data_IF_637017704961
#
_entry.id   IF_637017704961
#
_cell.length_a   1.000
_cell.length_b   1.000
_cell.length_c   1.000
_cell.angle_alpha   90.00
_cell.angle_beta   90.00
_cell.angle_gamma   90.00
#
_symmetry.space_group_name_H-M   'P 1'
#
loop_
_entity.id
_entity.type
_entity.pdbx_description
1 polymer ?
#
# COMPACT_ATOMS: atom_id res chain seq x y z
N UNK A 1 -40.78 10.96 14.60
CA UNK A 1 -40.20 9.65 14.50
C UNK A 1 -38.59 10.19 13.91
N UNK A 2 -38.07 9.71 14.87
CA UNK A 2 -36.23 10.07 14.99
C UNK A 2 -35.78 8.53 14.40
N UNK A 3 -35.29 9.23 13.53
CA UNK A 3 -34.07 8.52 12.64
C UNK A 3 -33.06 8.50 13.52
N UNK A 4 -32.48 7.34 13.66
CA UNK A 4 -31.27 6.80 14.26
C UNK A 4 -29.73 6.81 13.35
N UNK A 5 -29.18 7.70 13.75
CA UNK A 5 -27.97 7.70 12.78
C UNK A 5 -27.35 6.65 12.50
N UNK A 6 -27.69 5.92 11.59
CA UNK A 6 -27.03 4.94 10.66
C UNK A 6 -25.87 4.34 11.22
N UNK A 7 -25.43 3.14 11.51
CA UNK A 7 -23.76 2.47 11.57
C UNK A 7 -23.24 3.03 10.70
N UNK A 8 -22.48 3.54 10.66
CA UNK A 8 -21.03 3.76 9.55
C UNK A 8 -20.52 2.90 9.33
N UNK A 9 -20.97 2.26 8.00
CA UNK A 9 -20.80 1.30 6.48
C UNK A 9 -18.98 1.04 6.93
N UNK A 10 -18.29 0.99 8.26
CA UNK A 10 -16.73 0.93 8.05
C UNK A 10 -16.45 -0.68 7.91
N UNK A 11 -16.25 -1.28 6.32
CA UNK A 11 -15.59 -2.26 5.90
C UNK A 11 -13.88 -2.18 5.98
N UNK A 12 -13.57 -1.44 4.88
CA UNK A 12 -12.41 -1.01 4.47
C UNK A 12 -12.05 0.26 4.59
N UNK A 13 -12.80 1.03 4.17
CA UNK A 13 -13.01 2.64 3.50
C UNK A 13 -14.03 3.09 5.04
N UNK A 14 -12.97 3.78 6.17
CA UNK A 14 -13.80 4.23 7.12
C UNK A 14 -13.85 5.79 7.17
N UNK A 15 -15.40 6.37 7.09
CA UNK A 15 -15.68 7.73 7.36
C UNK A 15 -16.34 8.00 8.67
N UNK A 16 -15.97 8.70 9.17
CA UNK A 16 -16.07 8.58 10.69
C UNK A 16 -16.57 10.24 10.78
N UNK A 17 -17.40 11.27 11.48
CA UNK A 17 -17.75 12.30 11.55
C UNK A 17 -17.36 12.70 13.03
N UNK A 18 -16.55 13.94 13.51
CA UNK A 18 -16.63 14.30 14.96
C UNK A 18 -17.80 14.16 15.34
N UNK A 19 -18.84 13.68 16.21
CA UNK A 19 -19.83 13.69 16.35
C UNK A 19 -19.58 14.58 17.61
N UNK A 20 -20.92 15.29 18.23
CA UNK A 20 -20.96 15.94 19.10
C UNK A 20 -20.68 15.22 20.64
N UNK A 21 -20.08 15.37 21.87
CA UNK A 21 -20.24 15.22 22.68
C UNK A 21 -21.53 14.48 23.12
N UNK A 22 -22.04 13.60 22.86
CA UNK A 22 -22.50 12.47 23.65
C UNK A 22 -22.47 12.29 25.35
N UNK A 23 -23.00 12.67 26.28
CA UNK A 23 -23.13 12.84 27.48
C UNK A 23 -22.70 11.48 28.25
N UNK A 24 -23.04 10.14 27.47
CA UNK A 24 -22.61 8.96 27.98
C UNK A 24 -21.29 8.23 27.25
N UNK A 25 -20.70 8.73 26.38
CA UNK A 25 -19.26 8.65 25.21
C UNK A 25 -18.46 9.12 25.68
N UNK A 26 -17.46 8.46 26.51
CA UNK A 26 -16.05 8.89 26.99
C UNK A 26 -15.45 9.55 25.80
N UNK A 27 -14.29 10.23 25.79
CA UNK A 27 -13.63 11.52 25.06
C UNK A 27 -12.82 10.65 23.97
N UNK A 28 -12.51 9.42 24.27
CA UNK A 28 -12.66 8.65 22.90
C UNK A 28 -13.33 7.90 22.59
N UNK A 29 -13.59 8.26 21.04
CA UNK A 29 -14.57 6.98 20.42
C UNK A 29 -13.30 5.72 19.30
N UNK A 30 -13.96 4.73 19.74
CA UNK A 30 -13.33 3.66 19.48
C UNK A 30 -14.29 3.32 18.16
N UNK A 31 -13.69 2.46 17.15
CA UNK A 31 -13.67 1.98 15.66
C UNK A 31 -13.15 1.03 15.80
N UNK A 32 -13.47 -0.69 15.15
CA UNK A 32 -12.85 -1.29 14.40
C UNK A 32 -12.69 -1.49 13.44
N UNK A 33 -11.84 -1.71 12.77
CA UNK A 33 -11.77 -1.98 10.72
C UNK A 33 -11.28 -3.61 11.15
N UNK A 34 -11.63 -4.42 10.40
CA UNK A 34 -11.20 -5.61 10.32
C UNK A 34 -10.77 -6.37 8.64
N UNK A 35 -9.58 -5.49 8.32
CA UNK A 35 -9.24 -5.31 6.68
C UNK A 35 -7.89 -5.15 7.06
N UNK A 36 -6.60 -6.03 6.31
CA UNK A 36 -5.07 -5.43 6.12
C UNK A 36 -5.10 -4.48 5.35
N UNK A 37 -5.82 -4.03 4.65
CA UNK A 37 -5.22 -2.56 4.10
C UNK A 37 -6.84 -2.33 3.90
N UNK A 38 -6.73 -0.47 4.10
CA UNK A 38 -8.12 0.79 4.07
C UNK A 38 -7.71 1.73 4.23
N UNK A 39 -8.65 2.84 4.22
CA UNK A 39 -9.31 4.51 4.28
C UNK A 39 -9.33 4.55 5.36
N UNK A 40 -9.46 5.55 6.01
CA UNK A 40 -10.12 6.82 6.97
C UNK A 40 -10.09 7.92 6.64
N UNK A 41 -10.96 8.11 7.01
CA UNK A 41 -11.37 9.97 6.85
C UNK A 41 -12.24 10.12 8.14
N UNK A 42 -11.58 11.03 9.03
CA UNK A 42 -12.35 11.47 9.64
C UNK A 42 -12.67 13.18 9.81
N UNK A 43 -13.74 13.26 9.87
CA UNK A 43 -14.73 15.24 9.50
C UNK A 43 -13.96 15.52 10.71
N UNK A 44 -13.95 16.97 10.42
CA UNK A 44 -14.47 17.66 12.16
C UNK A 44 -14.06 16.97 13.10
N UNK A 45 -12.56 16.94 13.14
CA UNK A 45 -12.12 16.43 14.57
C UNK A 45 -12.12 17.25 15.86
N UNK A 46 -12.54 16.61 16.76
CA UNK A 46 -12.92 17.69 17.64
C UNK A 46 -12.29 17.10 19.00
N UNK A 47 -12.15 15.41 19.23
CA UNK A 47 -11.24 14.62 20.83
C UNK A 47 -10.49 14.22 20.23
N UNK A 48 -10.87 12.95 20.02
CA UNK A 48 -9.90 11.35 20.06
C UNK A 48 -10.56 10.61 19.11
N UNK A 49 -9.66 10.08 18.53
CA UNK A 49 -10.14 8.65 17.50
C UNK A 49 -9.33 7.29 17.66
N UNK A 50 -10.00 6.58 18.30
CA UNK A 50 -9.05 5.45 18.69
C UNK A 50 -9.29 4.09 17.24
N UNK A 51 -8.63 3.61 16.55
CA UNK A 51 -8.65 2.82 15.76
C UNK A 51 -8.20 1.56 15.91
N UNK A 52 -8.66 0.39 15.77
CA UNK A 52 -8.15 -0.47 15.96
C UNK A 52 -8.47 -1.45 14.75
N UNK A 53 -7.20 -1.90 13.95
CA UNK A 53 -7.07 -2.54 12.80
C UNK A 53 -6.80 -4.25 13.21
N UNK A 54 -7.71 -4.72 12.44
CA UNK A 54 -7.42 -6.69 13.05
C UNK A 54 -7.28 -6.62 10.97
N UNK A 55 -6.59 -7.72 11.17
CA UNK A 55 -6.26 -8.65 9.58
C UNK A 55 -7.59 -9.55 9.21
N UNK A 56 -8.29 -9.67 7.72
CA UNK A 56 -9.13 -10.35 7.40
C UNK A 56 -8.64 -11.69 7.51
N UNK A 57 -7.27 -12.18 7.48
CA UNK A 57 -7.31 -13.26 7.66
C UNK A 57 -6.78 -13.58 9.39
N UNK A 58 -7.51 -14.38 9.90
CA UNK A 58 -7.59 -14.77 11.25
C UNK A 58 -6.27 -15.57 12.03
N UNK A 59 -5.02 -16.12 11.45
CA UNK A 59 -3.93 -16.42 11.73
C UNK A 59 -3.12 -15.55 11.11
N UNK A 60 -3.68 -14.78 10.39
CA UNK A 60 -2.48 -13.25 9.79
C UNK A 60 -2.18 -12.81 11.18
N UNK A 61 -0.28 -12.28 11.49
CA UNK A 61 -0.02 -11.33 12.22
C UNK A 61 1.03 -10.43 11.88
N UNK A 62 0.48 -9.39 11.63
CA UNK A 62 1.26 -8.16 10.84
C UNK A 62 2.42 -7.74 12.18
N UNK A 63 3.47 -8.18 11.03
CA UNK A 63 5.11 -7.33 11.39
C UNK A 63 5.02 -6.08 11.68
N UNK A 64 4.29 -4.99 10.62
CA UNK A 64 3.61 -3.55 10.47
C UNK A 64 2.67 -2.91 10.05
N UNK A 65 2.92 -1.99 11.08
CA UNK A 65 1.78 -1.06 10.31
C UNK A 65 2.35 0.36 9.53
N UNK A 66 1.84 0.51 8.45
CA UNK A 66 2.54 1.35 7.26
C UNK A 66 0.92 2.31 7.57
N UNK A 67 1.34 3.81 7.18
CA UNK A 67 -0.10 4.98 6.99
C UNK A 67 0.84 5.69 5.97
N UNK A 68 0.17 6.27 5.20
CA UNK A 68 0.14 7.22 3.88
C UNK A 68 -1.12 8.32 4.59
N UNK A 69 -0.89 9.33 4.74
CA UNK A 69 -1.43 10.66 4.93
C UNK A 69 -1.19 11.45 3.85
N UNK A 70 -3.01 11.68 3.21
CA UNK A 70 -3.40 12.52 2.44
C UNK A 70 -2.75 13.78 2.42
N UNK A 71 -2.15 14.30 1.07
CA UNK A 71 -1.67 16.54 1.33
C UNK A 71 -2.83 16.89 1.83
N UNK A 72 -4.05 16.91 1.74
CA UNK A 72 -4.91 17.02 2.35
C UNK A 72 -5.54 16.93 4.30
N UNK A 73 -4.81 16.07 4.54
CA UNK A 73 -5.12 15.76 5.84
C UNK A 73 -4.65 16.91 6.95
N UNK A 74 -5.25 17.52 8.11
CA UNK A 74 -5.34 18.51 8.91
C UNK A 74 -6.15 18.51 10.03
N UNK A 75 -6.08 18.88 10.93
CA UNK A 75 -6.97 18.95 12.03
C UNK A 75 -6.60 18.28 13.84
N UNK A 76 -5.38 16.93 12.66
CA UNK A 76 -5.18 15.92 14.02
C UNK A 76 -3.64 15.70 13.83
N UNK A 77 -2.86 15.28 15.16
CA UNK A 77 -1.74 14.12 14.79
C UNK A 77 -2.29 12.48 14.88
N UNK A 78 -1.71 11.87 14.00
CA UNK A 78 -2.05 10.74 14.25
C UNK A 78 -1.01 9.45 15.21
N UNK A 79 -1.27 9.07 15.50
CA UNK A 79 -0.25 8.25 16.56
C UNK A 79 -0.23 6.47 16.10
N UNK A 80 0.67 5.65 16.27
CA UNK A 80 0.47 3.83 16.69
C UNK A 80 0.26 3.66 18.24
N UNK A 81 -0.50 2.97 18.31
CA UNK A 81 -0.12 2.57 19.87
C UNK A 81 0.38 1.43 19.76
N UNK A 82 1.55 1.18 20.60
CA UNK A 82 2.67 -0.02 20.85
C UNK A 82 2.59 -0.08 22.33
N UNK A 83 2.56 -1.46 23.00
CA UNK A 83 2.79 -0.96 24.41
C UNK A 83 2.53 0.04 25.26
N UNK A 84 1.48 0.42 25.32
CA UNK A 84 0.95 1.25 25.45
C UNK A 84 1.36 2.46 25.87
N UNK A 85 1.74 3.14 24.80
CA UNK A 85 2.72 4.33 24.47
C UNK A 85 2.04 4.82 23.24
N UNK A 86 2.13 5.94 22.48
CA UNK A 86 1.76 6.40 21.61
C UNK A 86 3.09 7.23 20.92
N UNK A 87 3.58 6.35 19.62
CA UNK A 87 4.50 7.36 19.00
C UNK A 87 3.66 7.84 17.71
N UNK A 88 4.35 9.08 17.47
CA UNK A 88 4.14 9.85 16.20
C UNK A 88 4.15 9.34 14.94
N UNK A 89 3.20 9.45 14.23
CA UNK A 89 3.32 8.89 12.70
C UNK A 89 3.47 10.31 11.53
N UNK A 90 2.62 10.96 12.12
CA UNK A 90 2.15 12.24 11.72
C UNK A 90 1.82 13.31 12.10
N UNK A 91 2.85 14.52 12.11
CA UNK A 91 2.02 15.97 12.52
C UNK A 91 1.32 16.07 11.82
N UNK A 92 0.30 17.42 12.55
CA UNK A 92 -0.98 18.11 12.24
C UNK A 92 -0.43 19.17 11.10
N UNK A 93 -0.57 19.26 10.01
CA UNK A 93 -0.20 20.22 9.21
C UNK A 93 1.34 19.48 8.50
N UNK A 94 1.74 18.52 8.37
CA UNK A 94 2.76 17.98 7.83
C UNK A 94 1.92 17.78 6.64
N UNK A 95 2.57 18.15 5.58
CA UNK A 95 2.51 18.42 4.11
C UNK A 95 2.70 17.29 3.38
N UNK A 96 3.10 16.24 3.83
CA UNK A 96 4.05 14.55 3.49
C UNK A 96 3.02 13.39 2.93
N UNK A 97 3.12 12.64 1.56
CA UNK A 97 2.83 11.87 1.50
C UNK A 97 3.86 10.83 1.60
N UNK A 98 4.43 10.72 2.96
CA UNK A 98 5.52 9.85 2.83
C UNK A 98 4.42 8.51 4.00
N UNK A 99 5.57 7.70 3.41
CA UNK A 99 4.43 6.37 3.89
C UNK A 99 5.54 6.31 5.53
N UNK A 100 4.57 6.14 6.43
CA UNK A 100 5.63 5.76 7.70
C UNK A 100 4.90 4.21 8.44
N UNK A 101 5.76 3.66 9.02
CA UNK A 101 5.37 2.25 9.28
C UNK A 101 6.40 1.85 10.57
N UNK A 102 5.59 1.48 11.47
CA UNK A 102 6.31 1.15 12.66
C UNK A 102 5.89 -0.71 12.98
N UNK A 103 6.80 -1.24 13.57
CA UNK A 103 6.95 -2.68 13.57
C UNK A 103 6.11 -3.04 14.61
N UNK A 104 5.02 -3.95 14.42
CA UNK A 104 4.40 -4.20 15.50
C UNK A 104 4.85 -5.15 16.61
N UNK A 105 4.59 -5.57 17.97
CA UNK A 105 4.90 -6.85 18.81
C UNK A 105 3.98 -7.89 18.49
N UNK A 106 3.94 -7.94 17.54
CA UNK A 106 3.14 -9.21 17.04
C UNK A 106 1.75 -9.86 17.23
N UNK A 107 1.25 -9.06 18.00
CA UNK A 107 -0.25 -8.87 18.59
C UNK A 107 -0.98 -9.57 16.97
N UNK A 108 -2.33 -9.46 17.59
CA UNK A 108 -3.48 -9.84 15.67
C UNK A 108 -4.02 -8.99 15.22
N UNK A 109 -3.09 -7.66 15.34
CA UNK A 109 -3.63 -6.29 14.63
C UNK A 109 -2.26 -5.36 15.55
N UNK A 110 -2.99 -4.01 14.83
CA UNK A 110 -2.37 -3.03 15.13
C UNK A 110 -3.62 -1.69 15.73
N UNK A 111 -2.74 -0.46 16.55
CA UNK A 111 -3.97 0.22 16.81
C UNK A 111 -3.16 1.68 16.80
N UNK A 112 -4.75 2.60 16.24
CA UNK A 112 -3.98 3.98 15.85
C UNK A 112 -5.16 4.65 16.46
N UNK A 113 -3.92 5.74 17.37
CA UNK A 113 -5.14 6.83 17.63
C UNK A 113 -4.68 7.92 17.11
N UNK A 114 -6.05 8.50 16.71
CA UNK A 114 -5.78 10.01 16.36
C UNK A 114 -6.31 11.54 17.51
N UNK A 115 -5.96 12.59 17.48
CA UNK A 115 -6.01 13.42 18.75
C UNK A 115 -5.93 14.67 17.95
N UNK A 116 -7.26 15.11 17.69
CA UNK A 116 -7.70 16.49 17.48
C UNK A 116 -6.56 17.53 17.80
N UNK A 117 -6.57 18.42 16.97
CA UNK A 117 -5.97 19.79 17.25
C UNK A 117 -6.96 21.03 17.86
N UNK A 118 -6.91 21.68 19.09
CA UNK A 118 -7.74 22.22 19.27
C UNK A 118 -7.45 23.93 18.84
N UNK A 119 -6.22 23.91 18.15
CA UNK A 119 -6.33 25.72 17.75
C UNK A 119 -6.12 25.59 16.21
N UNK A 120 -6.71 24.92 15.31
CA UNK A 120 -6.65 24.99 14.13
C UNK A 120 -7.49 25.52 13.51
N UNK A 121 -8.05 26.09 12.56
CA UNK A 121 -9.36 26.32 11.45
C UNK A 121 -10.45 25.42 11.55
N UNK A 122 -11.60 25.73 12.28
CA UNK A 122 -12.78 24.68 12.33
C UNK A 122 -13.72 24.07 10.70
N UNK A 123 -13.77 25.44 9.99
CA UNK A 123 -14.20 24.75 9.04
C UNK A 123 -13.88 24.14 7.90
N UNK A 124 -12.42 23.72 7.70
CA UNK A 124 -12.33 22.66 6.48
C UNK A 124 -11.46 21.59 7.39
N UNK A 125 -11.45 21.38 8.70
CA UNK A 125 -10.54 20.10 9.46
C UNK A 125 -10.80 18.44 8.81
N UNK A 126 -10.00 17.51 8.18
CA UNK A 126 -10.83 16.60 7.70
C UNK A 126 -9.19 15.96 7.83
N UNK A 127 -8.92 14.77 8.20
CA UNK A 127 -8.31 13.65 8.82
C UNK A 127 -8.49 12.78 7.61
N UNK A 128 -7.15 12.44 6.82
CA UNK A 128 -7.37 11.38 5.80
C UNK A 128 -6.03 10.66 5.33
N UNK A 129 -6.06 9.26 5.48
CA UNK A 129 -4.91 8.76 5.49
C UNK A 129 -5.46 7.24 4.78
N UNK A 130 -4.73 6.43 4.29
CA UNK A 130 -4.58 5.13 4.33
C UNK A 130 -3.97 4.39 5.08
N UNK A 131 -4.13 2.90 5.43
CA UNK A 131 -2.88 2.35 6.20
C UNK A 131 -2.89 0.81 5.39
N UNK A 132 -2.08 0.27 5.96
CA UNK A 132 -1.75 -1.22 5.52
C UNK A 132 -0.65 -2.10 6.89
N UNK A 133 -1.40 -3.00 6.72
CA UNK A 133 -0.59 -4.31 7.89
C UNK A 133 0.32 -5.50 7.28
N UNK A 134 1.51 -4.90 7.33
CA UNK A 134 2.82 -5.64 6.27
C UNK A 134 2.63 -6.81 7.23
N UNK A 135 3.30 -8.17 5.96
CA UNK A 135 3.64 -9.26 7.08
C UNK A 135 5.18 -9.06 7.07
N UNK A 136 6.03 -9.86 7.52
CA UNK A 136 7.17 -9.68 7.73
C UNK A 136 8.04 -9.82 6.42
N UNK A 137 7.69 -10.55 5.53
CA UNK A 137 8.10 -11.21 4.36
C UNK A 137 8.16 -9.47 3.06
N UNK A 138 7.33 -8.68 4.10
CA UNK A 138 6.88 -7.63 2.92
C UNK A 138 7.95 -6.26 3.54
N UNK A 139 8.35 -6.23 4.26
CA UNK A 139 9.04 -5.07 5.02
C UNK A 139 10.62 -5.47 4.20
N UNK A 140 11.16 -3.90 3.33
CA UNK A 140 12.33 -3.69 2.83
C UNK A 140 13.47 -4.36 3.23
N UNK A 141 13.92 -5.81 3.62
CA UNK A 141 15.14 -6.52 4.09
C UNK A 141 16.11 -6.08 2.56
N UNK A 142 17.45 -6.24 3.16
CA UNK A 142 18.51 -6.29 2.21
C UNK A 142 18.09 -8.17 1.20
N UNK A 143 16.94 -8.44 1.55
CA UNK A 143 16.69 -9.63 1.12
C UNK A 143 16.02 -9.01 -0.29
N UNK A 144 15.86 -7.88 -0.40
CA UNK A 144 14.90 -7.75 -1.63
C UNK A 144 15.62 -7.12 -3.14
N UNK A 145 17.00 -6.92 -3.05
CA UNK A 145 17.58 -6.37 -4.00
C UNK A 145 17.94 -7.69 -4.89
N UNK A 146 17.64 -8.98 -4.37
CA UNK A 146 18.70 -9.99 -5.12
C UNK A 146 17.72 -10.30 -6.56
N UNK A 147 18.31 -10.81 -7.43
CA UNK A 147 17.78 -11.68 -8.43
C UNK A 147 16.61 -12.40 -8.06
N UNK A 148 15.45 -12.78 -8.58
CA UNK A 148 14.51 -13.34 -8.02
C UNK A 148 14.93 -14.76 -8.40
N UNK A 149 14.94 -16.10 -7.80
CA UNK A 149 15.31 -17.81 -8.13
C UNK A 149 13.92 -17.94 -9.19
N UNK A 150 14.12 -18.72 -10.25
CA UNK A 150 13.62 -19.63 -11.15
C UNK A 150 12.13 -19.95 -10.53
N UNK A 151 11.83 -20.32 -9.70
CA UNK A 151 10.99 -20.74 -8.48
C UNK A 151 9.65 -19.67 -8.21
N UNK A 152 11.00 -18.39 -7.25
CA UNK A 152 10.24 -16.81 -7.45
C UNK A 152 9.70 -16.45 -8.53
N UNK A 153 9.93 -16.61 -9.70
CA UNK A 153 9.73 -15.93 -11.14
C UNK A 153 8.38 -16.62 -11.41
N UNK A 154 8.87 -17.96 -11.69
CA UNK A 154 7.29 -19.23 -11.20
C UNK A 154 5.87 -18.70 -10.48
N UNK A 155 6.37 -18.42 -9.34
CA UNK A 155 5.33 -18.05 -8.09
C UNK A 155 4.76 -16.52 -8.35
N UNK A 156 5.34 -15.91 -9.05
CA UNK A 156 5.43 -14.44 -8.83
C UNK A 156 4.27 -14.27 -9.69
N UNK A 157 4.17 -14.71 -11.06
CA UNK A 157 3.06 -14.85 -11.88
C UNK A 157 1.63 -14.77 -11.61
N UNK A 158 1.62 -15.87 -10.65
CA UNK A 158 0.49 -16.31 -9.79
C UNK A 158 -0.24 -15.69 -8.79
N UNK A 159 0.71 -14.85 -8.16
CA UNK A 159 0.21 -14.59 -6.60
C UNK A 159 0.47 -12.62 -6.53
N UNK A 160 1.42 -12.17 -7.78
CA UNK A 160 1.61 -10.60 -7.60
C UNK A 160 0.32 -9.96 -7.91
N UNK A 161 0.17 -8.67 -7.24
CA UNK A 161 -0.96 -7.92 -7.33
C UNK A 161 -0.83 -7.56 -8.81
N UNK A 162 0.27 -7.16 -9.42
CA UNK A 162 0.28 -6.93 -11.02
C UNK A 162 1.12 -7.77 -11.79
N UNK A 163 1.30 -7.88 -12.90
CA UNK A 163 2.07 -8.77 -13.71
C UNK A 163 1.76 -7.82 -15.00
N UNK A 164 2.92 -7.79 -15.56
CA UNK A 164 3.36 -6.79 -16.94
C UNK A 164 4.29 -7.02 -17.51
N UNK A 165 4.07 -6.58 -18.90
CA UNK A 165 5.74 -6.63 -19.74
C UNK A 165 5.83 -5.26 -20.62
N UNK A 166 6.83 -5.22 -20.56
CA UNK A 166 7.13 -4.03 -20.88
C UNK A 166 8.54 -3.29 -21.03
N UNK A 167 8.48 -2.62 -21.48
CA UNK A 167 10.37 -1.88 -21.93
C UNK A 167 10.37 -0.46 -20.86
N UNK A 168 11.74 -0.78 -20.69
CA UNK A 168 12.08 0.57 -19.23
C UNK A 168 12.72 1.85 -20.47
N UNK A 169 11.52 2.70 -19.95
CA UNK A 169 11.78 3.99 -21.03
C UNK A 169 12.68 4.94 -19.84
N UNK A 170 13.07 4.87 -18.53
CA UNK A 170 13.52 5.62 -17.47
C UNK A 170 13.60 5.24 -16.48
N UNK A 171 14.91 5.44 -15.98
CA UNK A 171 14.80 5.45 -14.01
C UNK A 171 15.13 6.83 -13.56
N UNK A 172 15.03 6.64 -12.31
CA UNK A 172 14.50 8.26 -11.54
C UNK A 172 15.20 7.83 -10.45
N UNK A 173 15.99 8.50 -9.72
CA UNK A 173 16.25 8.31 -8.09
C UNK A 173 15.71 9.27 -7.20
N UNK A 174 15.32 9.08 -6.27
CA UNK A 174 15.30 9.89 -4.99
C UNK A 174 15.80 9.48 -3.47
N UNK A 175 16.90 10.03 -3.98
CA UNK A 175 17.61 10.20 -2.15
C UNK A 175 16.91 10.00 -0.81
N UNK A 176 15.79 11.45 -1.18
CA UNK A 176 14.89 11.39 -0.07
C UNK A 176 14.29 10.82 0.70
N UNK A 177 13.43 10.14 -0.51
CA UNK A 177 12.44 9.18 -0.20
C UNK A 177 13.24 7.38 -0.24
N UNK A 178 14.61 7.79 -0.45
CA UNK A 178 15.62 5.93 -0.50
C UNK A 178 14.54 5.26 -1.74
N UNK A 179 14.23 5.54 -2.30
CA UNK A 179 13.10 5.03 -3.78
C UNK A 179 14.23 5.72 -5.09
N UNK A 180 14.03 4.50 -5.85
CA UNK A 180 14.17 4.33 -7.00
C UNK A 180 12.68 4.23 -8.00
N UNK A 181 12.53 5.16 -9.15
CA UNK A 181 10.87 4.84 -10.13
C UNK A 181 11.72 4.60 -11.49
N UNK A 182 11.30 3.40 -11.96
CA UNK A 182 10.94 3.00 -13.30
C UNK A 182 9.88 3.16 -13.93
N UNK A 183 10.33 3.85 -14.87
CA UNK A 183 9.30 3.98 -16.26
C UNK A 183 8.75 3.41 -17.35
N UNK A 184 7.85 2.63 -17.15
CA UNK A 184 7.54 1.50 -18.14
C UNK A 184 6.60 2.00 -19.46
N UNK A 185 7.09 1.95 -20.57
CA UNK A 185 6.33 1.79 -21.88
C UNK A 185 6.19 0.36 -22.57
N UNK A 186 6.04 0.73 -23.37
CA UNK A 186 4.89 -0.86 -24.52
C UNK A 186 4.27 -1.33 -23.75
N UNK A 187 3.46 -0.80 -22.67
CA UNK A 187 3.29 -2.13 -21.81
C UNK A 187 2.02 -3.05 -22.32
N UNK A 188 1.75 -4.15 -21.75
CA UNK A 188 0.80 -5.65 -21.66
C UNK A 188 1.02 -5.43 -20.51
N UNK A 189 -0.32 -5.40 -19.98
CA UNK A 189 -0.36 -5.68 -18.31
C UNK A 189 -1.94 -6.82 -18.40
N UNK A 190 -0.84 -8.13 -18.03
CA UNK A 190 -1.31 -9.51 -17.68
C UNK A 190 -2.70 -9.74 -16.39
N UNK A 191 -1.98 -8.71 -15.73
CA UNK A 191 -2.91 -8.59 -14.38
C UNK A 191 -2.31 -7.43 -13.73
N UNK A 192 -3.39 -6.51 -13.17
CA UNK A 192 -3.08 -5.71 -12.43
C UNK A 192 -4.28 -5.60 -11.32
N UNK A 193 -4.45 -5.24 -9.89
CA UNK A 193 -5.25 -5.55 -8.76
C UNK A 193 -6.14 -3.90 -8.64
N UNK A 194 -5.35 -2.76 -9.14
CA UNK A 194 -6.04 -1.23 -9.36
C UNK A 194 -5.41 -1.12 -10.75
N UNK A 195 -5.99 0.20 -10.87
CA UNK A 195 -5.37 0.70 -12.59
C UNK A 195 -4.11 1.30 -12.07
N UNK A 196 -2.76 0.71 -11.77
CA UNK A 196 -1.72 0.91 -11.51
C UNK A 196 -0.76 1.42 -12.74
N UNK A 197 -1.44 1.06 -13.78
CA UNK A 197 -1.02 1.26 -14.96
C UNK A 197 -2.22 1.90 -16.04
N UNK A 198 -2.51 3.26 -16.52
CA UNK A 198 -3.08 3.38 -17.40
C UNK A 198 -2.85 3.14 -18.93
N UNK A 199 -3.91 3.01 -19.50
CA UNK A 199 -3.93 2.62 -20.86
C UNK A 199 -4.07 4.88 -21.67
N UNK A 200 -2.79 4.71 -22.60
CA UNK A 200 -2.94 6.18 -23.57
C UNK A 200 -3.62 6.25 -24.27
N UNK A 201 -4.73 6.87 -24.49
CA UNK A 201 -5.86 7.35 -25.29
C UNK A 201 -5.28 6.85 -26.44
N UNK A 202 -4.51 7.56 -27.06
CA UNK A 202 -4.05 8.38 -28.76
C UNK A 202 -3.33 7.97 -29.35
N UNK A 203 -2.51 7.34 -29.05
CA UNK A 203 -1.32 6.55 -29.74
C UNK A 203 -0.99 5.46 -29.66
N UNK A 204 -0.96 4.31 -29.06
CA UNK A 204 -0.95 2.81 -29.49
C UNK A 204 -1.86 1.84 -28.52
N UNK A 205 -2.65 2.21 -27.86
CA UNK A 205 -3.39 1.31 -26.72
C UNK A 205 -2.87 0.82 -25.75
N UNK A 206 -1.17 1.14 -25.45
CA UNK A 206 -0.40 0.50 -24.86
C UNK A 206 -0.43 0.74 -23.44
N UNK A 207 -0.19 0.06 -22.41
CA UNK A 207 -0.50 0.94 -20.98
C UNK A 207 1.01 1.78 -20.84
N UNK A 208 1.26 2.24 -19.91
CA UNK A 208 2.13 3.24 -19.28
C UNK A 208 2.17 3.36 -17.32
N UNK A 209 3.45 3.26 -17.02
CA UNK A 209 3.01 2.93 -15.35
C UNK A 209 4.27 3.59 -14.90
N UNK A 210 4.51 3.41 -13.54
CA UNK A 210 5.38 4.23 -12.84
C UNK A 210 5.42 2.29 -11.73
N UNK A 211 6.93 1.91 -11.55
CA UNK A 211 7.02 1.09 -10.44
C UNK A 211 8.25 1.61 -9.47
N UNK A 212 7.95 1.38 -8.16
CA UNK A 212 9.01 1.79 -7.39
C UNK A 212 9.93 0.69 -6.66
N UNK A 213 10.66 1.03 -6.61
CA UNK A 213 11.88 -0.20 -5.76
C UNK A 213 12.98 0.96 -4.84
N UNK A 214 13.13 0.22 -4.06
CA UNK A 214 14.32 0.63 -2.66
C UNK A 214 15.55 1.50 -3.52
N UNK A 215 16.37 2.42 -3.28
CA UNK A 215 17.06 3.06 -4.17
C UNK A 215 18.41 2.02 -3.79
N UNK A 216 18.80 1.66 -2.40
CA UNK A 216 19.68 0.85 -2.55
C UNK A 216 19.76 -0.50 -3.50
N UNK A 217 19.16 -0.93 -4.28
CA UNK A 217 19.02 -1.82 -5.16
C UNK A 217 19.45 -1.81 -6.09
N UNK A 218 20.08 0.09 -6.60
CA UNK A 218 20.51 0.16 -7.73
C UNK A 218 20.44 0.60 -9.10
N UNK A 219 18.52 0.26 -9.58
CA UNK A 219 18.51 -0.43 -10.63
C UNK A 219 19.03 0.91 -11.67
N UNK A 220 19.24 0.45 -12.80
CA UNK A 220 19.52 1.00 -14.21
C UNK A 220 18.35 0.79 -15.09
N UNK A 221 18.62 1.50 -16.20
CA UNK A 221 17.58 1.01 -17.28
C UNK A 221 17.97 0.61 -18.37
N UNK A 222 17.79 -0.55 -18.46
CA UNK A 222 18.07 -1.94 -19.33
C UNK A 222 17.22 -2.16 -21.03
N UNK A 223 17.77 -2.59 -21.88
CA UNK A 223 17.59 -2.45 -23.43
C UNK A 223 16.57 -3.72 -23.40
N UNK A 224 15.21 -3.86 -24.19
CA UNK A 224 14.93 -4.93 -24.19
C UNK A 224 13.51 -5.09 -23.01
N UNK A 225 12.84 -6.44 -23.06
CA UNK A 225 11.65 -6.17 -22.24
C UNK A 225 11.58 -7.21 -21.69
N UNK A 226 11.08 -6.41 -20.14
CA UNK A 226 10.77 -7.11 -18.70
C UNK A 226 9.95 -7.57 -18.64
N UNK A 227 9.53 -8.91 -18.15
CA UNK A 227 8.44 -9.33 -17.22
C UNK A 227 8.62 -8.35 -15.48
N UNK A 228 7.98 -7.62 -15.31
CA UNK A 228 7.74 -7.03 -13.89
C UNK A 228 6.80 -7.14 -13.52
N UNK A 229 6.84 -8.36 -12.21
CA UNK A 229 5.52 -8.67 -11.15
C UNK A 229 6.33 -8.00 -9.88
N UNK A 230 5.37 -7.48 -8.96
CA UNK A 230 5.18 -7.23 -7.78
C UNK A 230 4.00 -6.97 -7.01
N UNK A 231 3.50 -6.20 -5.80
CA UNK A 231 2.89 -5.79 -4.52
C UNK A 231 2.44 -4.49 -5.40
N UNK A 232 1.40 -4.27 -4.77
CA UNK A 232 0.56 -2.78 -5.23
C UNK A 232 0.49 -1.89 -3.54
N UNK A 233 1.35 -1.21 -3.06
CA UNK A 233 1.68 -0.53 -1.58
C UNK A 233 0.87 0.78 -2.18
N UNK A 234 -0.28 1.16 -1.10
CA UNK A 234 -0.51 3.01 -1.32
C UNK A 234 -1.50 3.13 -2.80
N UNK A 235 -1.54 2.21 -3.66
CA UNK A 235 -1.97 2.46 -4.70
C UNK A 235 -0.46 2.89 -5.86
N UNK A 236 0.73 2.20 -5.60
CA UNK A 236 1.92 2.80 -6.12
C UNK A 236 2.48 1.18 -6.73
N UNK A 237 3.13 1.35 -7.67
CA UNK A 237 3.49 -0.65 -7.99
C UNK A 237 4.66 -0.80 -7.17
N UNK A 238 5.04 -1.46 -6.80
CA UNK A 238 6.16 -2.03 -6.41
C UNK A 238 7.02 -3.13 -6.42
N UNK A 239 8.35 -3.10 -7.03
CA UNK A 239 9.11 -4.04 -7.69
C UNK A 239 8.84 -5.30 -7.08
N UNK A 240 8.73 -6.77 -7.10
CA UNK A 240 9.50 -7.59 -7.00
C UNK A 240 10.64 -8.27 -7.95
N UNK A 241 9.93 -8.65 -8.57
CA UNK A 241 10.52 -9.32 -9.68
C UNK A 241 11.05 -8.84 -11.28
N UNK A 242 11.74 -8.57 -12.03
CA UNK A 242 12.03 -8.16 -13.52
C UNK A 242 13.45 -9.18 -14.01
N UNK A 243 13.07 -10.20 -14.45
CA UNK A 243 13.45 -10.90 -15.07
C UNK A 243 13.49 -10.36 -16.95
N UNK A 244 14.04 -10.69 -17.90
CA UNK A 244 14.77 -10.49 -19.18
C UNK A 244 12.89 -11.34 -19.46
N UNK A 245 11.82 -10.55 -20.33
CA UNK A 245 10.82 -11.42 -21.21
C UNK A 245 11.39 -12.36 -21.68
N UNK A 246 12.31 -12.60 -22.32
CA UNK A 246 13.14 -14.00 -23.19
C UNK A 246 13.25 -15.14 -21.85
N UNK A 247 13.91 -14.55 -21.22
CA UNK A 247 14.50 -15.85 -20.14
C UNK A 247 13.58 -16.05 -19.73
N UNK A 248 12.34 -15.72 -18.97
CA UNK A 248 10.76 -15.63 -18.95
C UNK A 248 10.53 -17.29 -19.35
N UNK A 249 10.59 -16.57 -20.47
CA UNK A 249 9.17 -17.47 -21.73
C UNK A 249 10.20 -19.08 -21.80
N UNK A 250 11.47 -18.72 -21.82
CA UNK A 250 12.31 -20.40 -21.73
C UNK A 250 12.28 -21.20 -20.35
N UNK A 251 12.17 -20.65 -18.99
CA UNK A 251 12.01 -20.70 -17.93
C UNK A 251 10.29 -21.32 -18.22
N UNK A 252 9.45 -21.03 -18.45
CA UNK A 252 8.28 -21.22 -18.16
C UNK A 252 7.51 -22.17 -19.17
N UNK A 253 8.18 -22.70 -20.74
CA UNK A 253 8.12 -23.46 -21.65
C UNK A 253 8.88 -24.45 -20.94
N UNK A 254 9.66 -24.56 -20.14
CA UNK A 254 10.38 -25.58 -19.38
C UNK A 254 9.83 -26.19 -17.82
N UNK A 255 9.49 -25.55 -17.31
CA UNK A 255 8.74 -25.53 -16.42
C UNK A 255 7.48 -26.35 -16.85
N UNK A 256 6.56 -25.79 -17.72
CA UNK A 256 5.13 -26.64 -18.00
C UNK A 256 5.65 -27.47 -18.52
N UNK A 257 6.27 -27.85 -19.22
CA UNK A 257 7.05 -29.02 -19.77
C UNK A 257 6.78 -30.52 -19.03
N UNK A 258 7.56 -29.52 -17.90
CA UNK A 258 7.94 -30.44 -16.56
C UNK A 258 7.13 -30.84 -15.70
N UNK A 259 5.44 -30.11 -15.74
CA UNK A 259 4.98 -29.87 -14.68
C UNK A 259 4.94 -29.60 -13.64
N UNK A 260 5.32 -28.41 -13.87
CA UNK A 260 6.14 -28.12 -12.25
C UNK A 260 5.50 -26.36 -12.22
N UNK A 261 4.56 -25.68 -13.35
CA UNK A 261 3.81 -24.42 -12.74
C UNK A 261 3.08 -24.59 -12.36
N UNK A 262 2.69 -23.56 -11.03
CA UNK A 262 1.45 -23.29 -9.99
C UNK A 262 0.38 -22.33 -11.08
N UNK A 263 0.40 -22.21 -12.08
CA UNK A 263 -0.62 -21.55 -12.82
C UNK A 263 -0.52 -21.57 -14.31
N UNK A 264 -1.58 -21.51 -15.27
CA UNK A 264 -1.07 -21.22 -17.04
C UNK A 264 -1.05 -19.27 -16.61
N UNK A 265 -0.26 -19.34 -18.23
CA UNK A 265 -0.03 -17.60 -18.25
C UNK A 265 0.24 -17.17 -19.30
N UNK A 266 -0.94 -16.60 -20.03
CA UNK A 266 -0.87 -16.23 -21.60
C UNK A 266 0.77 -15.42 -21.58
N UNK A 267 1.63 -16.08 -22.86
CA UNK A 267 2.68 -15.78 -23.34
C UNK A 267 2.67 -15.15 -24.43
N UNK A 268 1.48 -15.51 -25.13
CA UNK A 268 1.17 -14.89 -26.07
C UNK A 268 1.10 -13.23 -26.23
#
# INVERSE_FOLDING_TARGET
MHSSPSLSSCLCACAVSGLARDPLSGPVQQVSLRCSTGSVRWLFPRLALRLLLKPNVASARPAALCIKASRASRGAAVYAERAGELQLLVEDGELSEQVHCVRTDGARGAAIFLQANPQSDFRRRAVSFRYELLQEKSIGSKAACRPCSDSEILQAICTSDFVVRGSIRSVSHHPERQTSVIEVEEARVYRQRSGIFEREPIMSGHWHGHIHTPLQCHVKAGAGQFLFTGAEHFGEAWLSCAPRFKDFEELYYLARAAQHITCEFPID
#
